data_IF_427696153300
#
_entry.id   IF_427696153300
#
_cell.length_a   1.000
_cell.length_b   1.000
_cell.length_c   1.000
_cell.angle_alpha   90.00
_cell.angle_beta   90.00
_cell.angle_gamma   90.00
#
_symmetry.space_group_name_H-M   'P 1'
#
loop_
_entity.id
_entity.type
_entity.pdbx_description
1 polymer ?
#
# COMPACT_ATOMS: atom_id res chain seq x y z
N UNK A 1 -3.73 34.39 -32.55
CA UNK A 1 -4.34 34.05 -31.32
C UNK A 1 -3.61 32.57 -30.55
N UNK A 2 -3.47 33.60 -29.28
CA UNK A 2 -2.40 32.32 -28.50
C UNK A 2 -3.07 31.41 -28.02
N UNK A 3 -2.52 29.67 -28.32
CA UNK A 3 -2.98 28.71 -27.60
C UNK A 3 -2.66 28.88 -25.77
N UNK A 4 -3.71 28.72 -25.22
CA UNK A 4 -4.05 28.37 -23.65
C UNK A 4 -2.60 27.27 -22.98
N UNK A 5 -2.00 27.81 -22.01
CA UNK A 5 -1.40 26.87 -21.36
C UNK A 5 -1.59 26.17 -20.10
N UNK A 6 -3.44 25.67 -20.22
CA UNK A 6 -3.55 25.67 -18.82
C UNK A 6 -4.08 24.56 -18.12
N UNK A 7 -3.46 23.07 -19.02
CA UNK A 7 -3.70 21.75 -18.59
C UNK A 7 -2.48 21.29 -17.82
N UNK A 8 -1.06 21.99 -18.11
CA UNK A 8 0.27 21.44 -17.80
C UNK A 8 0.51 21.73 -16.07
N UNK A 9 -0.19 23.37 -15.81
CA UNK A 9 0.10 23.63 -14.63
C UNK A 9 -0.78 23.06 -13.85
N UNK A 10 -1.92 22.71 -13.75
CA UNK A 10 -2.55 22.01 -12.92
C UNK A 10 -2.21 20.56 -12.39
N UNK A 11 -1.61 20.06 -13.51
CA UNK A 11 -0.76 18.12 -13.05
C UNK A 11 0.16 18.30 -12.32
N UNK A 12 1.26 19.46 -12.34
CA UNK A 12 2.64 20.07 -11.47
C UNK A 12 2.31 20.20 -10.37
N UNK A 13 1.31 21.04 -10.14
CA UNK A 13 0.60 21.59 -8.62
C UNK A 13 0.17 20.64 -8.08
N UNK A 14 -0.62 20.39 -8.76
CA UNK A 14 -1.35 18.25 -7.94
C UNK A 14 -0.06 17.31 -7.90
N UNK A 15 1.03 17.50 -8.30
CA UNK A 15 1.99 16.51 -8.36
C UNK A 15 3.14 16.96 -6.75
N UNK A 16 3.05 18.37 -7.07
CA UNK A 16 3.95 18.65 -5.80
C UNK A 16 3.27 19.35 -4.54
N UNK A 17 1.85 19.30 -5.03
CA UNK A 17 0.93 19.49 -3.38
C UNK A 17 0.69 17.69 -2.78
N UNK A 18 0.74 16.69 -3.60
CA UNK A 18 1.59 14.94 -3.12
C UNK A 18 2.35 14.53 -2.59
N UNK A 19 3.51 15.23 -3.52
CA UNK A 19 4.84 14.78 -2.44
C UNK A 19 4.97 15.52 -1.51
N UNK A 20 4.63 17.02 -0.94
CA UNK A 20 4.80 17.70 -0.03
C UNK A 20 3.85 16.99 1.26
N UNK A 21 2.80 16.27 1.12
CA UNK A 21 1.98 15.42 1.94
C UNK A 21 2.71 14.34 2.17
N UNK A 22 3.16 14.01 1.37
CA UNK A 22 4.30 12.17 1.87
C UNK A 22 5.38 12.55 2.28
N UNK A 23 6.06 13.66 2.11
CA UNK A 23 6.68 13.97 2.67
C UNK A 23 6.67 14.53 4.61
N UNK A 24 5.56 15.19 4.48
CA UNK A 24 4.68 15.54 5.85
C UNK A 24 4.57 13.95 6.54
N UNK A 25 4.08 13.07 6.06
CA UNK A 25 3.40 11.51 6.42
C UNK A 25 4.46 11.17 6.62
N UNK A 26 5.82 10.58 6.13
CA UNK A 26 7.13 9.59 6.28
C UNK A 26 7.81 10.70 7.31
N UNK A 27 7.45 11.80 7.81
CA UNK A 27 8.37 12.54 8.31
C UNK A 27 9.09 12.27 9.45
N UNK A 28 8.25 10.96 10.54
CA UNK A 28 8.83 10.04 11.27
C UNK A 28 9.48 9.17 10.73
N UNK A 29 9.20 8.48 9.57
CA UNK A 29 10.25 7.63 9.02
C UNK A 29 11.67 7.70 8.71
N UNK A 30 11.38 9.10 8.13
CA UNK A 30 12.69 9.91 7.23
C UNK A 30 13.41 10.32 8.62
N UNK A 31 12.65 10.70 9.70
CA UNK A 31 13.33 11.17 10.68
C UNK A 31 14.43 9.90 11.43
N UNK A 32 13.72 8.82 11.37
CA UNK A 32 14.42 7.52 12.14
C UNK A 32 15.92 6.82 10.73
N UNK A 33 15.35 6.91 9.51
CA UNK A 33 16.44 6.64 8.45
C UNK A 33 17.35 7.59 8.04
N UNK A 34 16.91 8.32 6.89
CA UNK A 34 17.93 9.35 6.98
C UNK A 34 18.45 10.46 7.70
N UNK A 35 17.98 10.81 8.88
CA UNK A 35 18.68 11.45 9.89
C UNK A 35 19.79 10.25 10.30
N UNK A 36 19.10 9.16 11.13
CA UNK A 36 20.59 8.68 11.28
C UNK A 36 21.24 7.87 10.41
N UNK A 37 20.84 8.21 9.01
CA UNK A 37 22.31 7.57 8.07
C UNK A 37 22.93 9.26 7.97
N UNK A 38 22.39 10.28 7.92
CA UNK A 38 23.55 11.46 7.80
C UNK A 38 24.07 11.42 9.20
N UNK A 39 23.84 10.89 10.02
CA UNK A 39 24.67 11.19 11.34
C UNK A 39 26.11 9.69 11.37
N UNK A 40 25.71 9.04 10.75
CA UNK A 40 26.29 7.97 10.79
C UNK A 40 27.72 8.62 9.25
N UNK A 41 27.25 9.24 8.47
CA UNK A 41 27.87 9.80 7.19
C UNK A 41 28.69 11.28 7.30
N UNK A 42 28.58 11.99 8.85
CA UNK A 42 28.99 13.09 8.68
C UNK A 42 30.19 12.88 9.08
N UNK A 43 31.51 13.65 8.86
CA UNK A 43 32.75 13.90 8.81
C UNK A 43 33.48 13.09 8.04
N UNK A 44 33.32 12.66 6.78
CA UNK A 44 33.86 12.52 5.58
C UNK A 44 35.19 11.37 5.84
N UNK A 45 34.13 10.44 6.84
CA UNK A 45 34.72 9.23 7.01
C UNK A 45 34.67 8.29 5.78
N UNK A 46 36.56 7.79 5.45
CA UNK A 46 36.24 6.36 4.79
C UNK A 46 35.36 5.54 4.86
N UNK A 47 35.16 5.10 3.24
CA UNK A 47 34.26 4.03 3.37
C UNK A 47 35.15 2.59 3.98
N UNK A 48 34.76 2.30 5.03
CA UNK A 48 35.53 1.01 5.60
C UNK A 48 34.16 -0.15 6.50
N UNK A 49 34.87 -0.82 7.24
CA UNK A 49 33.84 -2.18 7.03
C UNK A 49 32.67 -1.71 8.57
N UNK A 50 33.94 -0.89 9.49
CA UNK A 50 32.93 -0.57 10.28
C UNK A 50 31.59 0.46 10.09
N UNK A 51 31.89 1.50 8.87
CA UNK A 51 31.18 2.33 8.89
C UNK A 51 29.94 1.08 7.97
N UNK A 52 29.89 0.12 7.17
CA UNK A 52 28.95 -0.48 6.41
C UNK A 52 28.32 -1.09 7.92
N UNK A 53 28.94 -1.67 9.17
CA UNK A 53 28.33 -2.15 9.69
C UNK A 53 27.37 -0.92 10.30
N UNK A 54 27.96 0.26 10.53
CA UNK A 54 27.09 1.23 11.31
C UNK A 54 26.04 1.31 10.49
N UNK A 55 26.05 1.58 9.23
CA UNK A 55 24.55 1.04 7.97
C UNK A 55 23.66 0.62 8.44
N UNK A 56 24.50 -0.89 8.29
CA UNK A 56 23.48 -1.97 8.16
C UNK A 56 23.08 -1.59 9.62
N UNK A 57 23.29 -1.85 10.73
CA UNK A 57 22.31 -1.67 12.21
C UNK A 57 20.98 -0.58 11.79
N UNK A 58 21.66 0.12 11.35
CA UNK A 58 20.91 1.67 10.74
C UNK A 58 19.44 1.32 10.37
N UNK A 59 19.91 0.27 8.81
CA UNK A 59 18.99 -0.58 8.10
C UNK A 59 18.05 -1.18 9.03
N UNK A 60 18.50 -2.02 9.83
CA UNK A 60 17.73 -3.18 11.04
C UNK A 60 16.50 -2.14 11.65
N UNK A 61 17.20 -1.37 12.43
CA UNK A 61 16.54 -0.26 13.35
C UNK A 61 15.29 0.71 12.60
N UNK A 62 15.76 0.71 11.57
CA UNK A 62 14.53 1.53 10.27
C UNK A 62 13.52 0.49 10.08
N UNK A 63 13.56 -0.78 10.59
CA UNK A 63 12.37 -1.80 9.88
C UNK A 63 12.54 -2.13 8.72
N UNK A 64 13.73 -2.20 7.78
CA UNK A 64 13.91 -2.81 6.48
C UNK A 64 13.83 -3.99 6.23
N UNK A 65 14.33 -5.22 7.48
CA UNK A 65 14.30 -6.39 7.05
C UNK A 65 15.85 -6.92 6.78
N UNK A 66 16.32 -7.91 7.41
CA UNK A 66 17.34 -8.54 7.23
C UNK A 66 17.74 -8.70 5.59
N UNK A 67 16.67 -9.58 4.65
CA UNK A 67 16.97 -10.05 3.64
C UNK A 67 17.15 -8.60 3.14
N UNK A 68 16.54 -7.83 3.00
CA UNK A 68 16.49 -6.33 2.28
C UNK A 68 18.11 -5.77 2.76
N UNK A 69 18.55 -5.43 3.64
CA UNK A 69 19.63 -4.95 4.39
C UNK A 69 21.37 -5.71 3.95
N UNK A 70 20.69 -7.26 3.93
CA UNK A 70 22.14 -8.14 3.43
C UNK A 70 22.16 -7.80 2.02
N UNK A 71 21.09 -7.64 1.13
CA UNK A 71 21.14 -7.30 -0.19
C UNK A 71 22.07 -5.71 -0.51
N UNK A 72 21.38 -5.03 0.50
CA UNK A 72 21.97 -3.79 0.09
C UNK A 72 23.70 -3.55 0.79
N UNK A 73 23.93 -4.39 1.83
CA UNK A 73 25.19 -4.26 2.41
C UNK A 73 26.12 -4.98 1.30
N UNK A 74 25.92 -6.03 0.45
CA UNK A 74 26.44 -6.60 -0.19
C UNK A 74 26.98 -6.08 -1.30
N UNK A 75 25.80 -5.24 -1.61
CA UNK A 75 26.19 -4.24 -2.90
C UNK A 75 27.04 -3.10 -2.71
N UNK A 76 26.46 -2.85 -1.89
CA UNK A 76 27.84 -1.86 -1.01
C UNK A 76 28.66 -1.73 -1.11
N UNK A 77 29.42 -3.31 -0.20
CA UNK A 77 30.65 -3.31 -0.12
C UNK A 77 31.28 -3.97 -1.62
N UNK A 78 30.66 -4.61 -2.65
CA UNK A 78 30.95 -4.93 -4.04
C UNK A 78 31.38 -3.64 -4.63
N UNK A 79 30.49 -2.59 -4.49
CA UNK A 79 30.78 -1.16 -5.28
C UNK A 79 31.86 -0.41 -4.25
N UNK A 80 32.27 -0.43 -3.29
CA UNK A 80 33.33 0.11 -2.70
C UNK A 80 34.32 -0.42 -2.86
N UNK A 81 34.77 -2.06 -2.99
CA UNK A 81 36.09 -2.57 -3.41
C UNK A 81 36.04 -2.85 -5.21
N UNK A 82 35.22 -2.32 -5.52
CA UNK A 82 35.89 -1.91 -6.66
C UNK A 82 36.35 -0.39 -7.47
N UNK A 83 36.10 0.54 -6.10
CA UNK A 83 36.83 1.66 -6.19
C UNK A 83 35.47 2.86 -6.47
N UNK A 84 34.13 2.20 -6.63
CA UNK A 84 33.34 2.88 -7.38
C UNK A 84 32.77 4.12 -6.05
N UNK A 85 32.55 3.79 -4.80
CA UNK A 85 32.30 4.65 -3.49
C UNK A 85 33.39 4.35 -3.05
N UNK A 86 34.13 6.04 -2.86
CA UNK A 86 35.34 6.85 -2.17
C UNK A 86 34.56 7.85 -1.14
N UNK A 87 33.75 8.09 -0.92
CA UNK A 87 33.16 9.34 -0.10
C UNK A 87 31.83 8.68 -0.07
N UNK A 88 31.51 9.18 1.61
CA UNK A 88 30.06 9.20 2.48
C UNK A 88 29.00 9.92 1.35
N UNK A 89 29.29 10.56 0.61
CA UNK A 89 28.02 11.57 0.26
C UNK A 89 27.46 10.04 -1.30
N UNK A 90 28.81 9.62 -1.72
CA UNK A 90 28.64 8.67 -2.74
C UNK A 90 27.69 7.31 -2.16
N UNK A 91 28.66 6.81 -1.19
CA UNK A 91 27.30 6.09 0.12
C UNK A 91 26.33 6.41 0.33
N UNK A 92 25.59 7.16 0.52
CA UNK A 92 24.41 8.02 0.46
C UNK A 92 23.18 7.75 -0.54
N UNK A 93 23.99 8.50 -1.76
CA UNK A 93 23.01 8.16 -3.36
C UNK A 93 23.12 6.40 -3.49
N UNK A 94 23.91 5.96 -3.12
CA UNK A 94 24.32 4.39 -3.83
C UNK A 94 23.25 3.10 -2.82
N UNK A 95 22.99 3.90 -1.71
CA UNK A 95 21.59 3.10 -0.67
C UNK A 95 20.56 3.43 -1.27
N UNK A 96 20.73 5.18 -1.68
CA UNK A 96 19.58 5.37 -2.49
C UNK A 96 18.73 4.89 -3.31
N UNK A 97 20.24 4.49 -4.38
CA UNK A 97 19.38 3.70 -5.92
C UNK A 97 19.30 2.37 -5.81
N UNK A 98 19.94 1.19 -4.23
CA UNK A 98 19.37 0.14 -3.63
C UNK A 98 18.08 -0.06 -3.58
N UNK A 99 17.73 0.79 -2.87
CA UNK A 99 16.80 1.12 -1.92
C UNK A 99 15.23 1.38 -3.19
N UNK A 100 15.55 2.06 -4.32
CA UNK A 100 14.35 2.02 -5.39
C UNK A 100 14.66 0.68 -6.73
N UNK A 101 16.13 -0.03 -5.94
CA UNK A 101 16.38 -1.44 -7.36
C UNK A 101 15.43 -2.03 -6.62
N UNK A 102 15.48 -2.30 -4.98
CA UNK A 102 14.15 -3.54 -4.55
C UNK A 102 13.23 -2.64 -5.34
N UNK A 103 12.53 -1.69 -5.21
CA UNK A 103 11.34 -1.79 -4.89
C UNK A 103 10.58 -2.08 -6.22
N UNK A 104 11.49 -1.18 -7.37
CA UNK A 104 10.76 -1.27 -8.41
C UNK A 104 10.27 -2.31 -9.00
N UNK A 105 10.82 -3.58 -8.86
CA UNK A 105 10.05 -4.81 -9.81
C UNK A 105 8.73 -5.39 -8.90
N UNK A 106 8.83 -5.08 -7.79
CA UNK A 106 7.30 -4.77 -6.36
C UNK A 106 6.21 -3.85 -7.17
N UNK A 107 6.06 -3.20 -7.76
CA UNK A 107 4.96 -2.27 -8.07
C UNK A 107 4.40 -2.79 -9.69
N UNK A 108 2.82 -2.77 -9.50
CA UNK A 108 2.56 -2.93 -10.81
C UNK A 108 0.78 -1.77 -10.64
N UNK A 109 0.56 -1.17 -11.22
CA UNK A 109 -0.91 -0.43 -11.31
C UNK A 109 -1.63 -1.41 -11.71
N UNK A 110 -2.69 -1.08 -10.37
CA UNK A 110 -4.10 -1.72 -10.15
C UNK A 110 -4.94 -1.17 -11.97
N UNK A 111 -5.26 -2.34 -12.90
CA UNK A 111 -5.66 -2.12 -13.91
C UNK A 111 -7.10 -2.43 -14.25
N UNK A 112 -7.65 -2.07 -14.49
CA UNK A 112 -9.53 -2.59 -14.39
C UNK A 112 -9.81 -2.91 -16.04
N UNK A 113 -9.80 -4.55 -16.14
CA UNK A 113 -10.19 -4.90 -17.09
C UNK A 113 -11.74 -4.55 -17.62
N UNK A 114 -12.19 -3.68 -18.31
CA UNK A 114 -13.46 -3.49 -19.14
C UNK A 114 -13.71 -4.55 -19.45
N UNK A 115 -13.38 -6.04 -19.75
CA UNK A 115 -14.31 -6.85 -20.18
C UNK A 115 -14.96 -7.54 -19.04
N UNK A 116 -14.15 -7.32 -17.89
CA UNK A 116 -15.07 -7.56 -16.77
C UNK A 116 -16.28 -6.61 -15.87
N UNK A 117 -17.75 -7.02 -16.15
CA UNK A 117 -18.31 -6.19 -15.70
C UNK A 117 -19.35 -7.13 -14.49
N UNK A 118 -19.17 -7.02 -13.47
CA UNK A 118 -18.36 -5.90 -12.44
C UNK A 118 -16.52 -6.25 -12.60
N UNK A 119 -16.23 -5.72 -12.67
CA UNK A 119 -14.64 -5.99 -12.13
C UNK A 119 -14.62 -5.69 -10.54
N UNK A 120 -13.87 -7.36 -9.99
CA UNK A 120 -14.62 -7.44 -8.48
C UNK A 120 -13.10 -7.08 -7.69
N UNK A 121 -13.71 -6.75 -6.83
CA UNK A 121 -12.17 -6.13 -5.78
C UNK A 121 -12.17 -6.75 -4.51
N UNK A 122 -11.82 -7.53 -3.89
CA UNK A 122 -11.57 -8.40 -2.83
C UNK A 122 -10.97 -7.73 -1.94
N UNK A 123 -11.04 -6.98 -0.87
CA UNK A 123 -10.38 -6.29 -0.04
C UNK A 123 -10.24 -6.95 1.42
N UNK A 124 -9.32 -7.28 1.65
CA UNK A 124 -9.11 -8.02 3.10
C UNK A 124 -7.84 -7.72 3.58
N UNK A 125 -7.96 -7.95 5.20
CA UNK A 125 -6.59 -7.50 6.20
C UNK A 125 -6.97 -7.65 7.15
N UNK A 126 -6.45 -7.68 8.46
CA UNK A 126 -7.02 -7.32 10.04
C UNK A 126 -7.71 -6.13 10.17
N UNK A 127 -8.09 -6.06 11.35
CA UNK A 127 -9.21 -5.32 11.80
C UNK A 127 -8.39 -3.83 12.52
N UNK A 128 -8.94 -2.66 12.18
CA UNK A 128 -8.14 -1.51 12.63
C UNK A 128 -7.18 -1.05 11.58
N UNK A 129 -6.34 -1.99 10.66
CA UNK A 129 -5.67 -1.29 9.74
C UNK A 129 -5.90 -0.34 8.21
N UNK A 130 -7.20 0.04 8.04
CA UNK A 130 -8.24 1.23 7.53
C UNK A 130 -8.48 0.58 5.84
N UNK A 131 -9.24 -0.52 6.42
CA UNK A 131 -9.48 -1.58 4.95
C UNK A 131 -11.12 -0.56 4.29
N UNK A 132 -11.94 -0.50 5.43
CA UNK A 132 -13.26 0.61 5.04
C UNK A 132 -12.55 1.89 4.38
N UNK A 133 -11.62 2.83 4.84
CA UNK A 133 -11.09 4.03 4.56
C UNK A 133 -10.50 3.93 3.14
N UNK A 134 -9.71 2.86 3.07
CA UNK A 134 -9.18 2.58 1.68
C UNK A 134 -9.96 2.59 0.78
N UNK A 135 -10.85 1.21 0.71
CA UNK A 135 -12.32 1.37 0.42
C UNK A 135 -12.68 2.36 -0.16
N UNK A 136 -13.29 3.13 0.62
CA UNK A 136 -13.80 4.37 0.27
C UNK A 136 -13.12 5.65 -0.27
N UNK A 137 -11.70 5.50 -0.57
CA UNK A 137 -10.78 6.43 -1.02
C UNK A 137 -10.61 5.74 -2.63
N UNK A 138 -10.22 4.39 -2.50
CA UNK A 138 -10.31 3.83 -3.58
C UNK A 138 -11.38 3.97 -4.63
N UNK A 139 -12.54 3.84 -4.25
CA UNK A 139 -14.06 4.21 -4.44
C UNK A 139 -13.80 5.28 -5.35
N UNK A 140 -13.86 6.37 -4.45
CA UNK A 140 -14.12 8.23 -4.98
C UNK A 140 -12.72 8.27 -6.11
N UNK A 141 -11.75 7.64 -6.40
CA UNK A 141 -10.61 7.81 -7.13
C UNK A 141 -11.21 7.08 -8.54
N UNK A 142 -11.67 5.77 -8.30
CA UNK A 142 -11.90 5.13 -9.26
C UNK A 142 -13.45 6.09 -10.18
N UNK A 143 -14.38 6.33 -9.55
CA UNK A 143 -15.25 7.51 -9.54
C UNK A 143 -14.78 8.44 -10.33
N UNK A 144 -13.44 8.92 -10.07
CA UNK A 144 -13.05 10.31 -10.63
C UNK A 144 -12.02 9.66 -11.74
N UNK A 145 -12.11 8.19 -12.50
CA UNK A 145 -10.91 7.67 -13.56
C UNK A 145 -12.73 7.84 -14.19
N UNK A 146 -14.15 7.73 -13.88
CA UNK A 146 -15.43 7.82 -14.90
C UNK A 146 -15.67 6.50 -14.58
N UNK A 147 -15.39 5.70 -13.74
CA UNK A 147 -16.08 4.50 -13.56
C UNK A 147 -17.37 4.56 -12.74
N UNK A 148 -18.61 3.68 -13.21
CA UNK A 148 -19.31 3.30 -12.24
C UNK A 148 -18.34 2.38 -11.15
N UNK A 149 -19.21 2.33 -10.13
CA UNK A 149 -18.83 1.71 -8.57
C UNK A 149 -20.03 1.45 -7.80
N UNK A 150 -19.95 0.46 -7.34
CA UNK A 150 -20.63 -0.20 -5.76
C UNK A 150 -19.68 -0.82 -4.92
N UNK A 151 -20.36 -0.79 -4.08
CA UNK A 151 -19.81 -1.24 -2.78
C UNK A 151 -20.40 -2.34 -1.90
N UNK A 152 -19.73 -3.27 -1.51
CA UNK A 152 -20.27 -4.70 -0.98
C UNK A 152 -19.76 -4.33 0.62
N UNK A 153 -20.73 -4.31 1.63
CA UNK A 153 -19.93 -4.57 3.32
C UNK A 153 -20.11 -6.11 3.91
N UNK A 154 -19.41 -6.24 3.32
CA UNK A 154 -18.99 -7.68 3.54
C UNK A 154 -18.48 -8.02 4.99
N UNK A 155 -18.17 -6.87 6.28
CA UNK A 155 -17.70 -7.10 7.79
C UNK A 155 -19.17 -6.55 8.26
N UNK A 156 -19.65 -8.09 8.20
CA UNK A 156 -21.20 -7.64 8.79
C UNK A 156 -21.28 -7.96 10.14
N UNK A 157 -20.17 -8.52 10.84
CA UNK A 157 -20.06 -8.29 12.09
C UNK A 157 -19.53 -7.27 13.02
N UNK A 158 -19.71 -5.81 12.36
CA UNK A 158 -18.96 -4.48 13.12
C UNK A 158 -20.01 -3.89 12.63
N UNK A 159 -21.55 -3.92 12.83
CA UNK A 159 -22.15 -2.92 12.66
C UNK A 159 -21.23 -1.55 12.63
N UNK A 160 -20.54 -0.51 13.36
CA UNK A 160 -19.79 0.62 12.94
C UNK A 160 -18.90 0.82 11.51
N UNK A 161 -18.52 -0.74 10.77
CA UNK A 161 -18.12 -0.73 9.84
C UNK A 161 -19.14 -0.66 8.49
N UNK A 162 -20.20 -1.41 8.73
CA UNK A 162 -20.89 -1.41 7.79
C UNK A 162 -21.41 -0.01 7.89
N UNK A 163 -21.50 0.87 8.94
CA UNK A 163 -22.22 1.89 9.10
C UNK A 163 -21.23 2.96 7.88
N UNK A 164 -20.32 2.84 8.54
CA UNK A 164 -18.87 3.95 8.09
C UNK A 164 -19.08 3.46 6.14
N UNK A 165 -18.96 2.62 5.95
CA UNK A 165 -18.75 2.05 4.96
C UNK A 165 -20.50 2.91 3.83
N UNK A 166 -21.18 2.53 4.38
CA UNK A 166 -22.73 3.18 4.06
C UNK A 166 -22.71 4.66 3.39
N UNK A 167 -22.21 5.45 5.06
CA UNK A 167 -21.72 7.26 5.55
C UNK A 167 -21.10 6.73 3.86
N UNK A 168 -19.84 6.62 3.41
CA UNK A 168 -18.85 6.78 2.30
C UNK A 168 -18.95 6.53 0.77
N UNK A 169 -20.67 6.04 0.99
CA UNK A 169 -21.48 5.65 -0.52
C UNK A 169 -22.41 6.74 -0.29
N UNK A 170 -22.35 7.16 0.65
CA UNK A 170 -24.05 8.25 0.53
C UNK A 170 -23.10 9.45 0.12
N UNK A 171 -21.70 9.83 0.73
CA UNK A 171 -21.16 10.95 0.57
C UNK A 171 -20.40 11.42 -0.59
N UNK A 172 -20.03 10.38 -1.48
CA UNK A 172 -20.03 10.05 -2.77
C UNK A 172 -20.88 10.01 -3.94
N UNK A 173 -22.16 9.43 -2.95
CA UNK A 173 -23.15 9.01 -4.28
C UNK A 173 -22.79 7.34 -4.98
N UNK A 174 -22.24 6.70 -3.91
CA UNK A 174 -22.13 5.08 -4.50
C UNK A 174 -22.75 4.58 -3.61
N UNK A 175 -23.42 3.67 -4.58
CA UNK A 175 -24.22 2.38 -4.14
C UNK A 175 -23.75 1.63 -3.33
N UNK A 176 -24.10 0.99 -2.12
CA UNK A 176 -23.75 0.26 -1.31
C UNK A 176 -24.78 -0.70 -1.16
N UNK A 177 -24.13 -1.93 -0.93
CA UNK A 177 -24.75 -3.42 -0.78
C UNK A 177 -24.67 -3.50 0.68
N UNK A 178 -25.41 -4.05 1.35
CA UNK A 178 -25.48 -4.28 2.92
C UNK A 178 -26.68 -4.78 3.34
N UNK A 179 -26.61 -5.99 4.60
CA UNK A 179 -27.67 -6.72 5.01
C UNK A 179 -27.44 -6.57 6.60
N UNK A 180 -28.41 -7.06 7.18
CA UNK A 180 -28.12 -6.98 8.74
C UNK A 180 -27.28 -7.52 9.46
N UNK A 181 -27.28 -7.05 10.72
CA UNK A 181 -25.74 -7.29 11.54
C UNK A 181 -26.42 -9.01 11.84
N UNK A 182 -24.72 -9.60 11.22
CA UNK A 182 -24.31 -10.89 11.52
C UNK A 182 -25.35 -11.59 10.27
N UNK A 183 -25.36 -11.32 9.32
CA UNK A 183 -25.71 -11.93 7.93
C UNK A 183 -24.38 -12.57 7.39
N UNK A 184 -24.26 -13.54 6.68
CA UNK A 184 -23.99 -14.06 5.95
C UNK A 184 -22.92 -13.20 4.72
N UNK A 185 -21.29 -13.13 5.23
CA UNK A 185 -20.71 -12.17 3.99
C UNK A 185 -20.61 -12.44 2.75
N UNK A 186 -20.43 -13.98 2.81
CA UNK A 186 -20.78 -14.25 1.52
C UNK A 186 -21.75 -14.23 0.40
N UNK A 187 -23.06 -14.36 1.40
CA UNK A 187 -24.47 -14.19 0.80
C UNK A 187 -24.50 -12.51 0.08
N UNK A 188 -23.85 -11.27 1.15
CA UNK A 188 -23.56 -10.15 0.90
C UNK A 188 -23.53 -9.81 -0.21
N UNK A 189 -21.94 -10.36 -0.54
CA UNK A 189 -20.74 -10.10 -1.37
C UNK A 189 -21.87 -11.26 -2.53
N UNK A 190 -22.34 -11.75 -2.54
CA UNK A 190 -22.95 -12.65 -3.93
C UNK A 190 -24.05 -11.35 -4.67
N UNK A 191 -25.29 -11.26 -3.60
CA UNK A 191 -26.03 -10.32 -3.82
C UNK A 191 -25.43 -9.07 -4.51
N UNK A 192 -24.34 -8.38 -3.81
CA UNK A 192 -23.63 -7.16 -4.57
C UNK A 192 -22.94 -7.76 -6.29
N UNK A 193 -22.73 -8.84 -6.19
CA UNK A 193 -22.21 -9.23 -7.75
C UNK A 193 -23.53 -9.36 -8.34
N UNK A 194 -24.34 -9.48 -8.37
CA UNK A 194 -26.05 -9.84 -8.65
C UNK A 194 -26.13 -8.29 -8.91
N UNK A 195 -26.33 -7.74 -8.25
CA UNK A 195 -26.59 -6.16 -8.28
C UNK A 195 -26.00 -5.62 -8.99
N UNK A 196 -24.64 -5.29 -9.25
CA UNK A 196 -23.72 -5.08 -10.10
C UNK A 196 -23.48 -5.22 -11.23
N UNK A 197 -23.72 -6.60 -11.48
CA UNK A 197 -24.42 -7.21 -12.92
C UNK A 197 -25.07 -6.66 -13.47
N UNK A 198 -26.74 -6.62 -12.73
CA UNK A 198 -27.95 -6.43 -13.55
C UNK A 198 -27.79 -4.67 -13.54
N UNK A 199 -27.64 -4.02 -13.12
CA UNK A 199 -26.49 -2.20 -12.92
C UNK A 199 -25.47 -1.93 -13.70
N UNK A 200 -24.98 -2.86 -14.81
CA UNK A 200 -24.37 -2.90 -15.45
C UNK A 200 -22.82 -1.61 -14.71
N UNK A 201 -22.79 -2.34 -13.65
CA UNK A 201 -21.89 -1.57 -12.97
C UNK A 201 -19.85 -2.16 -13.10
N UNK A 202 -19.26 -0.52 -13.65
CA UNK A 202 -17.89 -1.11 -13.97
C UNK A 202 -16.74 -1.68 -13.07
N UNK A 203 -16.98 -1.47 -11.22
CA UNK A 203 -16.21 -2.21 -10.44
C UNK A 203 -17.02 -2.14 -8.99
N UNK A 204 -16.88 -3.64 -8.95
CA UNK A 204 -17.59 -4.10 -7.04
C UNK A 204 -16.27 -3.90 -6.31
N UNK A 205 -16.22 -3.17 -5.37
CA UNK A 205 -15.41 -3.26 -4.38
C UNK A 205 -16.17 -4.05 -2.71
N UNK A 206 -15.90 -5.01 -2.62
CA UNK A 206 -16.19 -6.23 -1.35
C UNK A 206 -14.97 -5.81 -0.20
N UNK A 207 -15.94 -5.22 1.22
CA UNK A 207 -15.67 -5.33 2.45
C UNK A 207 -15.17 -6.59 3.06
N UNK A 208 -14.67 -6.92 3.92
CA UNK A 208 -14.53 -8.35 4.81
C UNK A 208 -14.11 -8.07 6.30
N UNK A 209 -14.24 -9.08 6.90
CA UNK A 209 -14.03 -9.12 8.14
C UNK A 209 -12.62 -9.27 8.45
N UNK A 210 -12.00 -8.82 9.59
CA UNK A 210 -10.67 -8.89 9.76
C UNK A 210 -9.82 -9.33 10.89
N UNK A 211 -11.09 -10.18 11.68
CA UNK A 211 -11.15 -11.03 13.17
C UNK A 211 -9.57 -11.74 12.97
N UNK A 212 -8.52 -11.61 13.29
CA UNK A 212 -7.38 -12.32 13.16
C UNK A 212 -7.50 -12.91 14.60
N UNK A 213 -8.24 -12.05 15.45
CA UNK A 213 -7.68 -13.44 16.86
C UNK A 213 -8.34 -14.95 16.93
N UNK A 214 -9.19 -14.97 15.89
CA UNK A 214 -9.95 -15.88 15.89
C UNK A 214 -9.76 -16.34 14.14
N UNK A 215 -8.65 -16.48 14.14
CA UNK A 215 -8.02 -17.37 12.86
C UNK A 215 -8.48 -17.85 11.80
N UNK A 216 -8.58 -19.26 12.36
CA UNK A 216 -9.42 -20.34 11.92
C UNK A 216 -10.58 -20.01 11.04
N UNK A 217 -11.42 -19.22 11.90
CA UNK A 217 -13.06 -19.01 11.55
C UNK A 217 -12.61 -17.88 10.56
N UNK A 218 -12.19 -16.81 10.51
CA UNK A 218 -11.88 -16.32 9.82
C UNK A 218 -11.34 -16.38 8.05
N UNK A 219 -10.35 -17.03 8.35
CA UNK A 219 -9.87 -17.81 6.94
C UNK A 219 -11.14 -18.91 6.44
N UNK A 220 -11.71 -19.56 7.20
CA UNK A 220 -12.86 -20.27 6.31
C UNK A 220 -14.47 -19.10 5.64
N UNK A 221 -14.21 -18.27 6.24
CA UNK A 221 -15.39 -17.18 6.26
C UNK A 221 -14.75 -16.75 4.35
N UNK A 222 -13.57 -16.21 4.56
CA UNK A 222 -12.55 -15.78 3.21
C UNK A 222 -12.84 -16.85 2.16
N UNK A 223 -12.29 -17.87 2.73
CA UNK A 223 -12.54 -19.21 1.54
C UNK A 223 -13.76 -19.41 1.25
N UNK A 224 -14.90 -19.05 2.12
CA UNK A 224 -16.44 -19.38 1.14
C UNK A 224 -16.86 -18.40 0.54
N UNK A 225 -16.06 -17.09 0.97
CA UNK A 225 -16.33 -15.75 0.09
C UNK A 225 -16.02 -16.23 -1.18
N UNK A 226 -14.50 -16.31 -1.35
CA UNK A 226 -13.74 -16.55 -2.29
C UNK A 226 -14.59 -17.93 -3.48
N UNK A 227 -15.23 -18.48 -2.68
CA UNK A 227 -15.51 -19.83 -3.29
C UNK A 227 -17.18 -19.32 -4.04
N UNK A 228 -18.07 -18.19 -3.30
CA UNK A 228 -19.33 -17.87 -3.95
C UNK A 228 -19.34 -16.80 -5.20
N UNK A 229 -17.97 -15.99 -5.09
CA UNK A 229 -17.63 -15.14 -5.87
C UNK A 229 -17.50 -15.77 -7.17
N UNK A 230 -16.66 -17.14 -6.90
CA UNK A 230 -16.13 -17.98 -8.27
C UNK A 230 -17.64 -18.89 -8.87
N UNK A 231 -18.63 -18.66 -8.06
CA UNK A 231 -19.65 -19.23 -8.82
C UNK A 231 -20.41 -18.49 -9.18
N UNK A 232 -20.38 -17.19 -8.58
CA UNK A 232 -21.09 -16.04 -10.05
C UNK A 232 -19.98 -15.55 -11.20
N UNK A 233 -19.30 -15.34 -10.60
CA UNK A 233 -18.04 -15.17 -12.08
C UNK A 233 -16.60 -16.13 -11.55
N UNK A 234 -15.97 -17.19 -12.64
CA UNK A 234 -15.27 -18.56 -12.16
C UNK A 234 -13.38 -17.33 -12.02
N UNK A 235 -13.76 -16.04 -13.03
CA UNK A 235 -12.54 -15.82 -12.59
C UNK A 235 -12.46 -14.40 -11.55
N UNK A 236 -13.52 -14.35 -10.88
CA UNK A 236 -13.60 -13.59 -9.53
C UNK A 236 -12.89 -14.24 -8.06
N UNK A 237 -11.90 -13.53 -7.20
CA UNK A 237 -11.73 -12.22 -7.68
C UNK A 237 -11.36 -12.27 -8.45
N UNK A 238 -11.36 -10.35 -8.96
CA UNK A 238 -10.25 -10.08 -10.30
C UNK A 238 -9.14 -9.13 -9.89
N UNK A 239 -9.23 -8.89 -8.52
CA UNK A 239 -8.32 -8.09 -7.37
C UNK A 239 -8.13 -8.58 -6.40
N UNK A 240 -7.03 -9.60 -5.65
CA UNK A 240 -7.43 -9.83 -4.31
C UNK A 240 -6.48 -8.77 -3.33
N UNK A 241 -7.13 -7.78 -3.45
CA UNK A 241 -6.51 -6.49 -2.39
C UNK A 241 -5.91 -6.65 -0.45
N UNK A 242 -5.04 -6.86 -0.50
CA UNK A 242 -4.58 -6.20 1.45
C UNK A 242 -4.22 -5.31 1.65
N UNK A 243 -4.86 -4.87 2.43
CA UNK A 243 -4.49 -3.66 3.19
C UNK A 243 -3.67 -3.70 4.69
N UNK A 244 -2.16 -3.25 4.36
CA UNK A 244 -1.43 -3.85 5.71
C UNK A 244 -1.30 -2.30 6.31
N UNK A 245 -1.16 -2.55 7.70
CA UNK A 245 -0.67 -1.06 8.30
C UNK A 245 0.95 -1.20 8.88
N UNK A 246 1.31 0.02 8.25
CA UNK A 246 3.14 -0.13 8.42
C UNK A 246 3.16 -0.08 9.72
N UNK A 247 2.60 0.24 10.64
CA UNK A 247 3.07 0.53 12.01
C UNK A 247 3.26 -0.90 12.49
N UNK A 248 2.70 -2.33 12.00
CA UNK A 248 2.69 -3.65 12.35
C UNK A 248 4.06 -4.34 12.06
N UNK A 249 5.17 -3.48 11.42
CA UNK A 249 6.37 -3.75 11.05
C UNK A 249 6.16 -5.18 10.49
N UNK A 250 7.44 -6.38 11.08
CA UNK A 250 7.53 -7.69 10.45
C UNK A 250 6.51 -8.53 10.41
N UNK A 251 4.98 -8.08 11.38
CA UNK A 251 4.10 -8.88 11.54
C UNK A 251 2.99 -8.74 10.28
N UNK A 252 3.54 -7.77 9.45
CA UNK A 252 2.72 -7.32 8.00
C UNK A 252 2.78 -8.50 7.09
N UNK A 253 4.04 -9.34 6.75
CA UNK A 253 4.41 -10.27 6.08
C UNK A 253 3.95 -11.43 6.14
N UNK A 254 3.74 -11.45 7.75
CA UNK A 254 3.27 -12.93 8.31
C UNK A 254 1.54 -12.34 8.15
N UNK A 255 0.86 -11.53 7.95
CA UNK A 255 -0.20 -11.17 7.47
C UNK A 255 -0.46 -11.99 5.82
N UNK A 256 0.75 -11.05 5.06
CA UNK A 256 0.61 -11.87 3.30
C UNK A 256 0.47 -13.07 3.49
N UNK A 257 1.40 -13.59 3.66
CA UNK A 257 1.46 -15.16 3.74
C UNK A 257 -0.12 -16.05 3.86
N UNK A 258 -0.53 -15.55 5.56
CA UNK A 258 -1.79 -16.02 5.69
C UNK A 258 -2.87 -16.01 4.86
N UNK A 259 -3.00 -14.59 4.41
CA UNK A 259 -4.13 -13.73 3.90
C UNK A 259 -4.26 -14.86 2.21
N UNK A 260 -3.12 -14.83 1.62
CA UNK A 260 -2.51 -15.59 0.63
C UNK A 260 -2.40 -16.97 0.16
N UNK A 261 -2.73 -17.64 1.46
CA UNK A 261 -3.47 -18.93 1.44
C UNK A 261 -4.70 -19.29 1.26
N UNK A 262 -5.82 -18.32 1.24
CA UNK A 262 -7.78 -18.43 1.01
C UNK A 262 -7.93 -17.39 0.01
N UNK A 263 -7.21 -16.43 -0.25
CA UNK A 263 -7.44 -15.30 -0.96
C UNK A 263 -6.30 -15.22 -1.87
N UNK A 264 -6.32 -15.47 -3.70
CA UNK A 264 -5.59 -14.97 -4.45
C UNK A 264 -5.34 -13.59 -4.34
N UNK A 265 -4.07 -12.92 -3.47
CA UNK A 265 -3.54 -11.51 -3.19
C UNK A 265 -2.81 -11.33 -4.98
N UNK A 266 -3.33 -10.11 -5.47
CA UNK A 266 -3.16 -9.51 -6.66
C UNK A 266 -2.30 -8.28 -6.57
N UNK A 267 -2.80 -7.96 -5.26
CA UNK A 267 -2.17 -6.10 -4.57
C UNK A 267 -2.25 -6.09 -3.57
N UNK A 268 -1.03 -5.28 -2.80
CA UNK A 268 -0.73 -4.37 -1.18
C UNK A 268 -1.22 -3.53 -1.53
N UNK A 269 -2.43 -2.65 -0.66
CA UNK A 269 -2.24 -1.76 0.21
C UNK A 269 -1.66 -1.07 1.14
N UNK A 270 -0.71 -0.39 1.48
CA UNK A 270 0.15 -0.22 3.07
C UNK A 270 -0.37 1.28 3.59
N UNK A 271 -1.30 1.48 4.36
CA UNK A 271 -1.40 2.37 5.29
C UNK A 271 -1.00 2.91 6.42
N UNK A 272 -1.26 4.03 6.92
CA UNK A 272 -0.85 4.83 8.25
C UNK A 272 1.11 4.94 8.39
N UNK A 273 1.51 5.45 7.16
CA UNK A 273 3.00 5.61 7.11
C UNK A 273 2.96 6.64 7.65
N UNK A 274 1.99 7.69 7.87
CA UNK A 274 2.17 9.12 8.90
C UNK A 274 2.30 9.04 10.16
N UNK A 275 1.44 7.62 10.56
CA UNK A 275 1.89 7.30 12.25
C UNK A 275 3.26 6.49 12.81
N UNK A 276 3.78 6.53 11.73
CA UNK A 276 5.06 5.46 12.18
C UNK A 276 6.47 5.83 11.80
N UNK A 277 7.81 5.36 12.47
CA UNK A 277 8.78 5.01 12.07
C UNK A 277 9.00 4.29 11.41
N UNK A 278 8.52 3.44 11.68
CA UNK A 278 8.74 1.82 10.84
C UNK A 278 8.42 2.10 9.28
N UNK A 279 8.61 2.96 8.55
CA UNK A 279 8.36 2.91 6.75
C UNK A 279 9.06 2.12 6.33
N UNK A 280 10.26 1.44 6.55
CA UNK A 280 11.16 0.65 5.97
C UNK A 280 10.79 -0.58 5.54
N UNK A 281 9.74 -0.94 6.62
CA UNK A 281 8.33 -2.39 6.36
C UNK A 281 8.15 -2.53 4.67
N UNK A 282 8.07 -1.02 4.07
CA UNK A 282 7.83 -1.29 2.71
C UNK A 282 8.87 -2.15 2.06
N UNK A 283 10.53 -1.97 2.32
CA UNK A 283 11.25 -2.90 1.34
C UNK A 283 11.35 -4.06 2.03
N UNK A 284 10.69 -4.52 3.08
CA UNK A 284 10.51 -5.57 3.76
C UNK A 284 9.27 -6.44 3.00
N UNK A 285 8.46 -6.02 2.89
CA UNK A 285 7.81 -6.56 2.72
C UNK A 285 7.73 -6.70 0.25
N UNK A 286 8.12 -5.66 -0.24
CA UNK A 286 9.07 -5.98 -1.12
C UNK A 286 9.96 -7.14 -1.53
N UNK A 287 10.71 -7.33 -0.67
CA UNK A 287 11.40 -8.26 -0.94
C UNK A 287 11.44 -9.77 -0.28
N UNK A 288 10.17 -10.01 0.46
CA UNK A 288 9.98 -10.95 0.96
C UNK A 288 8.74 -11.51 0.22
N UNK A 289 7.83 -10.60 -0.33
CA UNK A 289 6.55 -11.51 -1.56
C UNK A 289 6.73 -10.75 -2.68
N UNK A 290 6.39 -11.65 -3.67
CA UNK A 290 5.87 -11.45 -4.88
C UNK A 290 4.64 -10.56 -5.20
N UNK A 291 3.69 -9.87 -4.12
CA UNK A 291 2.54 -9.34 -4.60
C UNK A 291 2.59 -7.93 -4.34
N UNK A 292 2.44 -7.44 -5.61
CA UNK A 292 3.10 -6.16 -6.06
C UNK A 292 2.24 -5.39 -5.18
N UNK A 293 3.06 -3.92 -4.85
CA UNK A 293 2.26 -2.69 -3.87
C UNK A 293 1.95 -1.89 -4.86
N UNK A 294 0.17 -1.78 -4.78
CA UNK A 294 -0.10 -0.99 -5.48
C UNK A 294 -0.98 0.26 -4.77
N UNK A 295 -1.15 0.59 -3.93
CA UNK A 295 -0.84 1.81 -3.41
C UNK A 295 -0.79 2.01 -2.02
N UNK A 296 -0.50 3.10 -1.35
CA UNK A 296 0.37 3.70 -0.08
C UNK A 296 -0.94 4.56 0.66
N UNK A 297 -0.97 4.73 1.26
CA UNK A 297 -1.67 6.04 2.15
C UNK A 297 -0.67 6.31 3.56
N UNK A 298 -0.48 7.81 3.18
CA UNK A 298 -0.01 8.65 4.30
C UNK A 298 -0.87 9.79 5.10
N UNK A 299 -2.03 9.84 5.24
CA UNK A 299 -2.73 10.15 6.18
C UNK A 299 -4.47 9.61 5.89
N UNK A 300 -5.00 10.61 6.58
CA UNK A 300 -6.38 10.25 6.64
C UNK A 300 -7.25 11.14 5.65
N UNK A 301 -7.30 11.99 4.56
CA UNK A 301 -7.57 12.62 3.72
C UNK A 301 -7.73 11.58 2.52
N UNK A 302 -9.20 12.18 1.67
CA UNK A 302 -9.30 10.93 0.29
C UNK A 302 -8.39 11.16 -0.38
N UNK A 303 -7.38 12.22 -0.74
CA UNK A 303 -6.16 12.38 -1.49
C UNK A 303 -4.90 11.69 -0.95
N UNK A 304 -5.16 11.14 0.16
CA UNK A 304 -3.58 10.71 0.88
C UNK A 304 -3.99 8.81 0.78
N UNK A 305 -4.42 8.50 -0.37
CA UNK A 305 -4.18 6.88 -1.14
C UNK A 305 -3.61 7.30 -2.38
N UNK A 306 -2.67 7.06 -2.38
CA UNK A 306 -2.13 7.24 -3.62
C UNK A 306 -1.29 5.74 -4.59
N UNK A 307 -1.11 5.75 -5.87
CA UNK A 307 -0.71 4.52 -6.59
C UNK A 307 1.01 4.83 -6.26
N UNK A 308 1.65 3.52 -5.54
CA UNK A 308 2.81 3.45 -5.12
C UNK A 308 4.10 3.61 -6.37
N UNK A 309 4.96 4.59 -6.33
CA UNK A 309 6.17 4.69 -6.75
C UNK A 309 7.02 4.80 -5.72
N UNK A 310 8.10 4.04 -6.39
CA UNK A 310 9.49 3.48 -5.79
C UNK A 310 10.53 4.96 -5.91
N UNK A 311 10.99 5.67 -6.39
CA UNK A 311 11.39 6.88 -6.41
C UNK A 311 10.96 7.82 -6.17
N UNK A 312 9.32 7.90 -5.64
CA UNK A 312 9.31 9.37 -5.19
C UNK A 312 8.88 9.27 -3.87
N UNK A 313 8.93 7.36 -3.50
CA UNK A 313 8.73 7.42 -1.77
C UNK A 313 10.45 7.30 -1.51
N UNK A 314 11.41 7.03 -1.71
CA UNK A 314 13.06 6.87 -1.94
C UNK A 314 12.50 8.72 -1.71
N UNK A 315 12.58 9.44 -2.27
CA UNK A 315 12.83 10.47 -2.57
C UNK A 315 12.58 11.35 -1.31
N UNK A 316 11.10 10.73 -0.75
CA UNK A 316 10.51 11.44 0.37
C UNK A 316 10.97 11.29 1.61
N UNK A 317 11.81 10.21 1.54
CA UNK A 317 12.57 9.47 2.95
C UNK A 317 13.98 9.97 3.10
N UNK A 318 14.79 10.17 2.21
CA UNK A 318 16.03 10.70 2.05
C UNK A 318 16.02 12.30 2.06
N UNK A 319 14.90 12.98 1.35
CA UNK A 319 15.20 14.20 1.28
C UNK A 319 15.08 15.09 2.67
N UNK A 320 16.47 15.71 3.06
CA UNK A 320 16.17 16.53 4.35
C UNK A 320 16.11 17.67 3.91
N UNK A 321 15.18 18.48 4.80
CA UNK A 321 15.02 19.89 4.73
C UNK A 321 16.32 20.58 4.60
N UNK A 322 16.66 20.89 3.57
CA UNK A 322 17.63 21.59 3.51
C UNK A 322 17.55 23.34 4.83
N UNK A 323 17.98 23.28 5.60
CA UNK A 323 18.17 24.45 6.65
C UNK A 323 19.37 25.09 5.94
N UNK A 324 19.11 26.21 4.99
CA UNK A 324 19.97 26.83 5.11
C UNK A 324 20.68 27.40 6.76
#
# INVERSE_FOLDING_TARGET
MPKEPVAETQESQKKGSWFNRMKTGLSKSRKNLAEGMVSILIGGKEIDDELLEEVEDQLLVADIGVNATNRIIKSLTEQTARGDLIYAHSLYKALQTELVDILTPKVAPLIIDSSKKPFVILVVGVNGVGKTTTIGKLAKRLQGEGKSVMLAAGDTFRAAATEQLQIWGERNNIPVVAQGHGSDSASVIFDAMQSAKAKNIDVLIADTAGRLQNKTHLMAELEKVVRVMRKADPSAPHEGMIVLDAGTGQNAINQVELFNKVVPLTGITITKLDGTAKGGVVFNIAETTDVPIRYIGVGESIDDLRAFSPKQFVAALFETDDKE
#
